data_IF_933048475055
#
_entry.id   IF_933048475055
#
_cell.length_a   1.000
_cell.length_b   1.000
_cell.length_c   1.000
_cell.angle_alpha   90.00
_cell.angle_beta   90.00
_cell.angle_gamma   90.00
#
_symmetry.space_group_name_H-M   'P 1'
#
loop_
_entity.id
_entity.type
_entity.pdbx_description
1 polymer ?
#
# COMPACT_ATOMS: atom_id res chain seq x y z
N UNK A 1 -0.50 18.39 -39.25
CA UNK A 1 -1.07 17.13 -39.54
C UNK A 1 -0.76 16.45 -37.79
N UNK A 2 -2.07 15.94 -36.76
CA UNK A 2 -2.17 15.32 -35.69
C UNK A 2 -1.87 13.78 -36.29
N UNK A 3 -1.62 13.28 -35.49
CA UNK A 3 -1.10 11.84 -36.19
C UNK A 3 -1.94 11.28 -35.11
N UNK A 4 -3.08 10.18 -35.94
CA UNK A 4 -4.34 9.63 -35.26
C UNK A 4 -3.68 8.36 -34.52
N UNK A 5 -3.32 8.34 -33.80
CA UNK A 5 -2.33 7.12 -32.72
C UNK A 5 -2.89 8.38 -31.83
N UNK A 6 -4.82 8.29 -31.69
CA UNK A 6 -5.39 8.03 -30.27
C UNK A 6 -4.73 6.76 -29.54
N UNK A 7 -4.06 6.88 -28.47
CA UNK A 7 -4.00 5.81 -27.72
C UNK A 7 -5.02 5.07 -27.64
N UNK A 8 -5.71 3.92 -28.24
CA UNK A 8 -6.84 3.42 -27.98
C UNK A 8 -6.85 2.69 -26.61
N UNK A 9 -8.07 3.07 -25.83
CA UNK A 9 -8.03 2.60 -24.52
C UNK A 9 -7.49 1.00 -24.28
N UNK A 10 -6.75 0.72 -23.88
CA UNK A 10 -6.63 -0.64 -23.62
C UNK A 10 -8.13 -1.57 -23.32
N UNK A 11 -8.88 -1.02 -22.93
CA UNK A 11 -10.28 -1.17 -22.34
C UNK A 11 -11.04 -1.63 -23.56
N UNK A 12 -11.02 -0.21 -24.73
CA UNK A 12 -11.84 -0.50 -25.82
C UNK A 12 -11.63 -1.47 -26.64
N UNK A 13 -10.10 -1.90 -27.01
CA UNK A 13 -9.22 -2.85 -27.72
C UNK A 13 -10.06 -4.06 -27.13
N UNK A 14 -10.14 -4.30 -25.66
CA UNK A 14 -10.71 -5.75 -25.10
C UNK A 14 -11.91 -5.80 -25.54
N UNK A 15 -12.61 -4.43 -25.28
CA UNK A 15 -14.19 -4.55 -25.59
C UNK A 15 -14.53 -4.82 -26.89
N UNK A 16 -13.42 -4.24 -28.15
CA UNK A 16 -13.85 -4.58 -29.37
C UNK A 16 -13.44 -6.22 -29.91
N UNK A 17 -12.55 -6.79 -29.01
CA UNK A 17 -11.93 -7.98 -29.48
C UNK A 17 -13.01 -9.20 -29.04
N UNK A 18 -13.53 -8.61 -27.80
CA UNK A 18 -14.90 -9.72 -27.37
C UNK A 18 -16.44 -9.24 -28.06
N UNK A 19 -16.41 -8.21 -28.60
CA UNK A 19 -17.28 -8.12 -29.19
C UNK A 19 -17.30 -9.00 -31.20
N UNK A 20 -16.31 -9.00 -31.44
CA UNK A 20 -15.81 -9.88 -32.41
C UNK A 20 -16.03 -11.24 -32.18
N UNK A 21 -15.44 -11.59 -30.81
CA UNK A 21 -16.07 -13.39 -30.58
C UNK A 21 -16.88 -13.53 -30.62
N UNK A 22 -17.98 -12.41 -30.04
CA UNK A 22 -19.19 -12.80 -29.90
C UNK A 22 -20.31 -12.62 -31.29
N UNK A 23 -19.70 -12.03 -32.32
CA UNK A 23 -19.86 -12.01 -33.89
C UNK A 23 -19.78 -13.34 -34.60
N UNK A 24 -19.02 -13.57 -34.17
CA UNK A 24 -17.80 -14.97 -35.14
C UNK A 24 -18.84 -16.35 -34.05
N UNK A 25 -19.38 -15.69 -33.17
CA UNK A 25 -20.21 -17.16 -32.58
C UNK A 25 -21.87 -16.74 -33.27
N UNK A 26 -22.03 -16.11 -32.97
CA UNK A 26 -23.87 -15.81 -34.01
C UNK A 26 -23.56 -16.29 -35.29
N UNK A 27 -21.88 -15.97 -36.04
CA UNK A 27 -22.13 -16.88 -37.61
C UNK A 27 -22.01 -17.99 -37.26
N UNK A 28 -21.36 -18.80 -36.75
CA UNK A 28 -21.26 -20.12 -36.57
C UNK A 28 -22.94 -20.46 -35.96
N UNK A 29 -23.27 -19.80 -35.38
CA UNK A 29 -25.03 -20.59 -35.26
C UNK A 29 -26.07 -19.98 -36.37
N UNK A 30 -25.40 -19.05 -37.36
CA UNK A 30 -26.54 -18.89 -38.05
C UNK A 30 -26.36 -20.21 -39.60
N UNK A 31 -24.61 -20.15 -39.69
CA UNK A 31 -24.16 -21.55 -40.41
C UNK A 31 -24.99 -22.36 -40.33
N UNK A 32 -25.07 -23.02 -38.59
CA UNK A 32 -25.58 -24.60 -37.88
C UNK A 32 -27.07 -24.18 -38.42
N UNK A 33 -28.09 -23.07 -38.57
CA UNK A 33 -29.03 -23.44 -39.20
C UNK A 33 -29.32 -23.43 -40.75
N UNK A 34 -28.63 -23.07 -40.93
CA UNK A 34 -27.97 -22.66 -43.01
C UNK A 34 -28.02 -24.46 -43.23
N UNK A 35 -27.12 -24.59 -42.68
CA UNK A 35 -26.42 -26.18 -42.21
C UNK A 35 -27.93 -27.13 -42.45
N UNK A 36 -28.53 -26.92 -41.21
CA UNK A 36 -30.00 -28.21 -40.92
C UNK A 36 -31.13 -27.16 -42.09
N UNK A 37 -30.92 -26.63 -43.09
CA UNK A 37 -31.91 -26.22 -43.95
C UNK A 37 -31.29 -26.82 -45.34
N UNK A 38 -30.11 -26.90 -45.44
CA UNK A 38 -29.57 -27.67 -46.73
C UNK A 38 -29.51 -29.09 -47.12
N UNK A 39 -30.05 -29.51 -45.38
CA UNK A 39 -30.22 -30.67 -45.43
C UNK A 39 -31.33 -31.33 -45.94
N UNK A 40 -32.18 -30.25 -46.30
CA UNK A 40 -33.74 -30.85 -46.45
C UNK A 40 -34.04 -31.08 -48.25
N UNK A 41 -32.70 -30.21 -48.78
CA UNK A 41 -32.53 -29.97 -50.50
C UNK A 41 -32.41 -31.45 -51.37
N UNK A 42 -32.34 -31.70 -52.28
CA UNK A 42 -32.12 -33.04 -53.18
C UNK A 42 -31.10 -33.02 -53.30
N UNK A 43 -30.16 -32.26 -53.50
CA UNK A 43 -28.77 -31.77 -54.02
C UNK A 43 -27.72 -31.32 -52.66
N UNK A 44 -28.08 -31.71 -51.33
CA UNK A 44 -27.21 -31.37 -49.86
C UNK A 44 -25.83 -31.43 -50.36
N UNK A 45 -25.41 -32.02 -50.69
CA UNK A 45 -23.95 -32.84 -50.09
C UNK A 45 -22.69 -31.59 -50.77
N UNK A 46 -23.21 -31.20 -51.42
CA UNK A 46 -21.51 -29.85 -51.92
C UNK A 46 -22.71 -28.66 -50.79
N UNK A 47 -23.51 -28.40 -50.90
CA UNK A 47 -23.69 -27.14 -50.17
C UNK A 47 -23.54 -27.43 -48.35
N UNK A 48 -23.60 -28.61 -47.80
CA UNK A 48 -23.17 -29.15 -46.80
C UNK A 48 -21.89 -29.01 -46.65
N UNK A 49 -21.41 -29.88 -47.37
CA UNK A 49 -19.59 -29.13 -47.40
C UNK A 49 -19.33 -28.22 -47.30
N UNK A 50 -19.31 -27.27 -48.09
CA UNK A 50 -19.43 -25.57 -48.39
C UNK A 50 -19.36 -25.26 -46.75
N UNK A 51 -20.67 -25.80 -46.07
CA UNK A 51 -20.96 -24.92 -45.13
C UNK A 51 -20.16 -25.60 -44.08
N UNK A 52 -19.33 -27.01 -43.68
CA UNK A 52 -18.86 -27.76 -42.60
C UNK A 52 -17.51 -26.97 -42.90
N UNK A 53 -16.53 -26.74 -44.02
CA UNK A 53 -15.73 -26.20 -44.07
C UNK A 53 -15.47 -24.59 -43.52
N UNK A 54 -16.70 -23.78 -43.58
CA UNK A 54 -16.53 -22.54 -43.23
C UNK A 54 -16.74 -22.66 -41.28
N UNK A 55 -17.45 -23.34 -41.19
CA UNK A 55 -17.42 -23.76 -39.81
C UNK A 55 -16.73 -24.01 -38.62
N UNK A 56 -15.55 -24.87 -39.95
CA UNK A 56 -14.21 -25.21 -39.49
C UNK A 56 -13.40 -23.82 -38.92
N UNK A 57 -13.43 -23.04 -40.11
CA UNK A 57 -12.72 -21.65 -40.49
C UNK A 57 -12.83 -20.88 -39.07
N UNK A 58 -14.47 -20.93 -38.83
CA UNK A 58 -14.82 -20.12 -37.75
C UNK A 58 -14.46 -20.65 -36.98
N UNK A 59 -14.94 -21.49 -36.55
CA UNK A 59 -13.90 -22.55 -35.10
C UNK A 59 -12.36 -22.05 -34.52
N UNK A 60 -11.63 -22.54 -35.52
CA UNK A 60 -10.75 -21.66 -35.55
C UNK A 60 -10.48 -20.31 -35.01
N UNK A 61 -10.90 -19.37 -35.56
CA UNK A 61 -11.01 -17.86 -35.79
C UNK A 61 -11.65 -17.45 -34.02
N UNK A 62 -12.41 -18.54 -33.59
CA UNK A 62 -12.81 -18.10 -32.10
C UNK A 62 -11.92 -18.41 -31.21
N UNK A 63 -10.69 -19.41 -30.99
CA UNK A 63 -9.82 -20.05 -30.82
C UNK A 63 -8.80 -18.70 -30.70
N UNK A 64 -8.15 -18.47 -32.24
CA UNK A 64 -7.86 -16.65 -32.01
C UNK A 64 -7.98 -15.76 -31.28
N UNK A 65 -9.29 -15.52 -31.90
CA UNK A 65 -10.03 -14.48 -30.72
C UNK A 65 -9.52 -14.78 -29.44
N UNK A 66 -10.12 -15.79 -28.56
CA UNK A 66 -9.59 -16.27 -27.20
C UNK A 66 -8.47 -15.88 -26.93
N UNK A 67 -7.24 -16.47 -27.51
CA UNK A 67 -5.72 -16.27 -27.46
C UNK A 67 -5.49 -15.23 -27.29
N UNK A 68 -6.20 -13.93 -27.94
CA UNK A 68 -6.32 -12.72 -28.01
C UNK A 68 -6.60 -12.00 -26.84
N UNK A 69 -7.65 -12.36 -26.40
CA UNK A 69 -8.17 -11.71 -25.25
C UNK A 69 -7.73 -12.47 -24.01
N UNK A 70 -7.34 -13.32 -23.87
CA UNK A 70 -6.79 -13.44 -23.00
C UNK A 70 -4.96 -13.03 -22.94
N UNK A 71 -4.51 -12.75 -23.98
CA UNK A 71 -2.92 -12.56 -24.01
C UNK A 71 -3.27 -10.43 -23.77
N UNK A 72 -4.17 -9.76 -24.27
CA UNK A 72 -4.83 -9.13 -23.75
C UNK A 72 -4.89 -8.46 -21.90
N UNK A 73 -5.45 -9.25 -21.23
CA UNK A 73 -5.85 -9.48 -20.00
C UNK A 73 -4.51 -9.85 -19.48
N UNK A 74 -3.63 -10.61 -19.97
CA UNK A 74 -2.31 -11.18 -18.56
C UNK A 74 -1.29 -9.90 -19.09
N UNK A 75 -1.49 -8.92 -20.17
CA UNK A 75 -0.51 -7.72 -20.49
C UNK A 75 -1.29 -6.12 -19.54
N UNK A 76 -2.05 -6.45 -19.01
CA UNK A 76 -2.68 -5.47 -18.27
C UNK A 76 -2.73 -5.74 -16.71
N UNK A 77 -3.30 -6.87 -16.72
CA UNK A 77 -2.56 -7.76 -15.25
C UNK A 77 -0.80 -7.57 -14.68
N UNK A 78 -0.10 -7.68 -15.94
CA UNK A 78 1.19 -7.47 -15.82
C UNK A 78 1.22 -5.61 -15.52
N UNK A 79 1.24 -5.05 -16.52
CA UNK A 79 1.06 -3.69 -16.39
C UNK A 79 0.51 -2.45 -15.21
N UNK A 80 -0.58 -3.16 -14.47
CA UNK A 80 -1.08 -2.56 -12.97
C UNK A 80 -0.23 -3.30 -12.15
N UNK A 81 0.63 -4.80 -12.28
CA UNK A 81 1.51 -4.72 -10.99
C UNK A 81 2.75 -3.89 -11.02
N UNK A 82 3.18 -3.57 -12.90
CA UNK A 82 3.72 -3.09 -12.33
C UNK A 82 3.97 -1.26 -11.81
N UNK A 83 2.66 -0.98 -12.20
CA UNK A 83 2.11 0.49 -11.77
C UNK A 83 2.37 0.49 -10.25
N UNK A 84 1.44 -0.53 -9.40
CA UNK A 84 1.38 -0.69 -7.86
C UNK A 84 2.95 -1.27 -7.44
N UNK A 85 4.13 -2.31 -7.94
CA UNK A 85 5.15 -1.30 -7.53
C UNK A 85 6.27 -0.11 -7.68
N UNK A 86 5.72 0.43 -8.44
CA UNK A 86 6.47 2.04 -8.61
C UNK A 86 5.61 2.93 -7.86
N UNK A 87 4.06 2.69 -7.42
CA UNK A 87 3.70 3.10 -6.46
C UNK A 87 4.02 2.74 -4.83
N UNK A 88 4.09 1.31 -4.45
CA UNK A 88 4.94 1.49 -3.60
C UNK A 88 6.69 1.88 -2.91
N UNK A 89 7.17 1.30 -4.29
CA UNK A 89 8.51 2.12 -3.92
C UNK A 89 8.36 3.71 -3.88
N UNK A 90 7.66 4.47 -4.41
CA UNK A 90 7.24 5.69 -3.97
C UNK A 90 7.30 5.97 -2.75
N UNK A 91 5.57 5.30 -1.87
CA UNK A 91 5.92 5.35 -0.81
C UNK A 91 6.69 5.30 0.03
N UNK A 92 7.83 3.44 0.15
CA UNK A 92 8.77 3.80 0.87
C UNK A 92 10.18 4.51 0.78
N UNK A 93 9.94 5.40 -0.65
CA UNK A 93 11.22 6.56 -0.94
C UNK A 93 10.50 7.56 -0.09
N UNK A 94 9.42 8.10 0.04
CA UNK A 94 8.76 9.12 0.74
C UNK A 94 8.63 9.03 2.20
N UNK A 95 8.67 7.58 2.75
CA UNK A 95 8.60 7.44 4.10
C UNK A 95 10.32 7.48 4.27
N UNK A 96 10.41 6.96 3.70
CA UNK A 96 12.16 7.06 3.93
C UNK A 96 12.89 8.71 4.44
N UNK A 97 12.11 9.80 3.54
CA UNK A 97 12.22 10.87 3.30
C UNK A 97 12.11 12.03 4.92
N UNK A 98 10.90 11.46 5.13
CA UNK A 98 10.04 11.61 7.00
C UNK A 98 10.86 11.18 7.64
N UNK A 99 11.47 10.18 7.74
CA UNK A 99 12.11 9.41 9.01
C UNK A 99 13.38 9.85 9.18
N UNK A 100 14.03 10.43 8.08
CA UNK A 100 15.22 10.91 7.93
C UNK A 100 15.01 12.79 8.58
N UNK A 101 14.00 13.12 8.46
CA UNK A 101 13.82 14.31 8.73
C UNK A 101 13.11 14.32 10.32
N UNK A 102 12.47 13.30 10.81
CA UNK A 102 12.54 12.85 12.12
C UNK A 102 13.81 12.18 13.19
N UNK A 103 14.46 11.55 12.49
CA UNK A 103 16.18 11.35 13.12
C UNK A 103 16.72 12.49 13.53
N UNK A 104 16.65 13.52 12.23
CA UNK A 104 17.40 14.83 12.78
C UNK A 104 16.63 15.68 13.70
N UNK A 105 15.77 15.64 13.70
CA UNK A 105 14.80 16.47 15.17
C UNK A 105 15.00 15.32 16.19
N UNK A 106 14.62 14.14 16.54
CA UNK A 106 15.17 13.41 17.83
C UNK A 106 16.75 13.60 18.02
N UNK A 107 17.53 13.49 16.73
CA UNK A 107 18.78 14.22 17.86
C UNK A 107 19.08 15.56 18.32
N UNK A 108 18.51 16.55 17.67
CA UNK A 108 18.38 18.02 18.67
C UNK A 108 17.57 18.24 19.90
N UNK A 109 16.10 17.30 19.87
CA UNK A 109 15.88 16.73 21.28
C UNK A 109 17.27 15.99 22.25
N UNK A 110 17.28 14.90 22.05
CA UNK A 110 18.76 13.99 22.78
C UNK A 110 19.65 15.25 23.32
N UNK A 111 20.26 16.19 22.26
CA UNK A 111 21.21 17.32 22.29
C UNK A 111 20.82 18.27 23.71
N UNK A 112 19.42 18.47 23.63
CA UNK A 112 18.73 19.60 24.49
C UNK A 112 18.68 18.78 25.98
N UNK A 113 18.12 17.92 25.76
CA UNK A 113 17.85 17.04 27.12
C UNK A 113 19.28 16.46 28.17
N UNK A 114 20.60 16.12 27.14
CA UNK A 114 21.54 16.15 27.44
C UNK A 114 22.09 17.48 28.19
N UNK A 115 22.10 18.78 27.34
CA UNK A 115 22.51 19.76 28.02
C UNK A 115 21.20 20.40 28.94
N UNK A 116 20.38 20.02 28.87
CA UNK A 116 19.12 19.98 30.34
C UNK A 116 19.94 19.42 31.78
N UNK A 117 20.35 18.39 31.38
CA UNK A 117 21.09 17.28 32.88
C UNK A 117 22.28 17.94 32.92
N UNK A 118 23.01 18.66 31.91
CA UNK A 118 24.10 19.23 32.94
C UNK A 118 24.19 20.46 33.76
N UNK A 119 22.59 21.05 33.10
CA UNK A 119 22.15 22.44 33.72
C UNK A 119 21.63 22.18 35.40
N UNK A 120 20.70 21.20 35.23
CA UNK A 120 20.17 20.61 36.68
C UNK A 120 21.53 20.20 37.50
N UNK A 121 22.41 19.29 37.25
CA UNK A 121 22.91 18.70 38.24
C UNK A 121 24.04 20.12 38.30
N UNK A 122 24.55 21.05 37.68
CA UNK A 122 25.42 22.14 37.83
C UNK A 122 24.42 22.97 39.03
N UNK A 123 22.89 23.32 38.70
CA UNK A 123 21.90 23.84 40.36
C UNK A 123 22.09 23.07 41.34
N UNK A 124 21.78 21.76 41.09
CA UNK A 124 22.24 21.01 42.43
C UNK A 124 23.48 21.14 43.29
N UNK A 125 24.54 21.27 41.94
CA UNK A 125 25.72 21.39 43.13
C UNK A 125 25.62 23.16 43.54
N UNK A 126 25.44 24.16 42.81
CA UNK A 126 25.07 25.34 43.19
C UNK A 126 24.14 25.41 44.95
N UNK A 127 23.21 24.68 44.37
CA UNK A 127 22.35 24.58 45.84
C UNK A 127 23.03 23.70 47.00
N UNK A 128 23.77 23.02 46.19
CA UNK A 128 24.81 22.32 47.63
C UNK A 128 25.53 22.93 48.54
N UNK A 129 26.36 24.06 47.73
CA UNK A 129 27.71 24.71 47.66
C UNK A 129 27.44 26.07 48.54
N UNK A 130 25.74 26.75 47.83
CA UNK A 130 25.03 27.88 48.94
C UNK A 130 24.50 27.18 50.26
N UNK A 131 23.38 26.60 50.34
CA UNK A 131 22.73 26.07 51.22
C UNK A 131 23.55 24.66 52.01
N UNK A 132 24.22 24.16 51.86
CA UNK A 132 25.26 23.14 52.37
C UNK A 132 24.14 21.74 53.04
N UNK A 133 24.83 21.39 54.29
CA UNK A 133 23.64 20.87 55.88
C UNK A 133 22.56 21.69 55.61
N UNK A 134 22.50 22.75 55.73
CA UNK A 134 20.76 23.12 55.69
C UNK A 134 19.97 22.83 55.12
N UNK A 135 19.76 22.21 54.19
CA UNK A 135 19.03 22.11 52.88
C UNK A 135 18.50 20.97 53.44
N UNK A 136 18.09 20.48 54.82
CA UNK A 136 17.07 19.46 55.17
C UNK A 136 16.19 19.99 55.86
N UNK A 137 15.67 20.86 56.09
CA UNK A 137 14.82 22.35 56.68
C UNK A 137 13.76 23.37 56.31
N UNK A 138 14.50 23.47 54.86
CA UNK A 138 13.40 24.47 54.46
C UNK A 138 13.26 24.02 52.59
N UNK A 139 12.33 23.77 52.59
CA UNK A 139 11.97 23.77 50.87
C UNK A 139 12.97 22.66 50.19
N UNK A 140 12.75 21.38 50.83
CA UNK A 140 13.01 20.11 50.01
C UNK A 140 12.12 20.08 48.73
N UNK A 141 12.77 20.28 47.45
CA UNK A 141 12.51 20.20 45.99
C UNK A 141 12.35 18.54 45.67
N UNK A 142 12.57 17.62 47.16
CA UNK A 142 11.47 16.39 46.80
C UNK A 142 10.14 16.49 46.94
N UNK A 143 9.47 17.09 46.96
CA UNK A 143 8.16 17.32 46.87
C UNK A 143 7.75 17.40 45.22
N UNK A 144 8.67 17.55 44.10
CA UNK A 144 8.39 17.27 42.60
C UNK A 144 8.15 16.14 42.47
N UNK A 145 8.89 14.91 42.86
CA UNK A 145 8.15 13.91 42.92
C UNK A 145 7.15 13.84 43.32
N UNK A 146 6.62 14.16 44.52
CA UNK A 146 5.04 13.85 45.31
C UNK A 146 4.31 14.81 44.48
N UNK A 147 4.78 15.29 42.93
CA UNK A 147 3.75 15.95 42.07
C UNK A 147 3.78 14.91 41.05
N UNK A 148 4.89 14.01 40.37
CA UNK A 148 4.95 13.14 39.57
C UNK A 148 4.17 12.31 39.88
N UNK A 149 3.83 12.09 41.50
CA UNK A 149 2.64 10.92 41.17
C UNK A 149 1.80 11.58 41.64
N UNK A 150 1.06 12.53 41.42
CA UNK A 150 -0.41 12.73 42.08
C UNK A 150 -0.94 12.74 40.09
N UNK A 151 -0.32 12.68 39.09
CA UNK A 151 -0.69 12.50 37.64
C UNK A 151 -0.71 10.81 37.47
N UNK A 152 -0.45 10.00 38.40
CA UNK A 152 -0.77 8.56 38.26
C UNK A 152 -2.22 8.60 38.94
N UNK A 153 -3.41 9.20 38.42
CA UNK A 153 -4.67 8.94 38.39
C UNK A 153 -5.20 7.60 37.78
N UNK A 154 -6.21 6.90 38.33
CA UNK A 154 -6.60 5.38 38.08
C UNK A 154 -6.37 5.38 36.71
N UNK A 155 -6.03 4.23 36.18
CA UNK A 155 -5.56 4.07 34.52
C UNK A 155 -6.67 3.48 33.80
N UNK A 156 -8.25 3.91 34.21
CA UNK A 156 -9.03 3.53 33.41
C UNK A 156 -10.09 4.35 32.88
N UNK A 157 -9.26 5.27 32.39
CA UNK A 157 -10.60 6.35 31.16
C UNK A 157 -9.96 6.06 29.67
N UNK A 158 -10.93 5.29 29.37
CA UNK A 158 -10.95 5.15 27.48
C UNK A 158 -10.72 6.12 27.22
N UNK A 159 -10.18 7.41 26.36
CA UNK A 159 -10.28 8.18 25.76
C UNK A 159 -9.34 9.20 26.01
N UNK A 160 -8.06 9.25 26.73
CA UNK A 160 -7.05 10.08 27.08
C UNK A 160 -5.80 9.76 26.52
N UNK A 161 -5.78 8.59 25.74
CA UNK A 161 -4.50 7.82 25.44
C UNK A 161 -4.12 8.12 23.91
N UNK A 162 -4.45 9.04 23.66
CA UNK A 162 -3.76 9.23 22.09
C UNK A 162 -2.92 10.16 22.38
N UNK A 163 -2.38 11.29 22.93
CA UNK A 163 -1.85 11.83 23.65
C UNK A 163 -0.61 11.31 24.22
N UNK A 164 -0.41 10.66 25.07
CA UNK A 164 0.68 9.64 25.89
C UNK A 164 1.48 9.21 25.56
N UNK A 165 0.66 8.13 24.09
CA UNK A 165 1.76 7.71 22.97
C UNK A 165 3.25 8.80 22.77
N UNK A 166 3.06 9.54 22.89
CA UNK A 166 4.51 10.29 22.30
C UNK A 166 5.93 10.67 23.62
N UNK A 167 5.04 10.15 24.67
CA UNK A 167 5.59 10.69 26.30
C UNK A 167 6.24 9.41 26.36
N UNK A 168 5.72 8.30 25.99
CA UNK A 168 6.41 7.00 26.31
C UNK A 168 7.65 6.97 26.28
N UNK A 169 8.12 7.28 25.33
CA UNK A 169 9.98 7.21 24.94
C UNK A 169 10.54 8.00 25.67
N UNK A 170 9.95 9.57 25.62
CA UNK A 170 10.75 10.64 26.34
C UNK A 170 10.60 10.21 27.76
N UNK A 171 9.95 9.77 28.29
CA UNK A 171 9.87 9.29 29.54
C UNK A 171 10.69 8.52 30.48
N UNK A 172 11.24 7.43 29.38
CA UNK A 172 11.95 6.38 29.05
C UNK A 172 13.32 6.69 29.39
N UNK A 173 13.91 7.55 28.39
CA UNK A 173 14.89 8.38 28.19
C UNK A 173 15.80 8.79 29.28
N UNK A 174 14.50 9.98 30.11
CA UNK A 174 14.61 10.53 30.98
C UNK A 174 14.64 9.92 32.45
N UNK A 175 14.55 8.33 32.06
CA UNK A 175 14.54 7.41 33.39
C UNK A 175 15.65 6.53 32.95
N UNK A 176 16.99 6.99 32.38
CA UNK A 176 17.99 6.15 32.33
C UNK A 176 18.00 5.03 30.89
N UNK A 177 16.92 4.63 30.68
CA UNK A 177 17.05 3.78 29.02
C UNK A 177 18.62 3.71 28.28
N UNK A 178 18.94 2.97 28.13
CA UNK A 178 20.48 3.08 27.52
C UNK A 178 20.47 3.63 25.89
N UNK A 179 19.35 3.84 25.41
CA UNK A 179 19.23 4.50 24.22
C UNK A 179 18.74 5.89 23.89
N UNK A 180 18.76 6.57 23.34
CA UNK A 180 18.22 8.16 23.11
C UNK A 180 17.04 8.06 21.67
N UNK A 181 16.09 9.19 22.26
CA UNK A 181 15.09 9.20 21.27
C UNK A 181 15.43 9.10 19.67
N UNK A 182 16.58 9.06 19.43
CA UNK A 182 16.95 8.77 17.84
C UNK A 182 17.54 7.45 17.50
N UNK A 183 17.80 6.83 18.40
CA UNK A 183 18.32 5.36 18.50
C UNK A 183 16.76 4.85 18.12
N UNK A 184 15.66 5.01 19.20
CA UNK A 184 14.26 4.54 18.91
C UNK A 184 13.24 5.06 17.95
N UNK A 185 13.91 6.28 17.16
CA UNK A 185 13.43 6.46 16.19
C UNK A 185 13.50 6.24 14.94
N UNK A 186 15.10 5.32 14.87
CA UNK A 186 16.22 4.25 13.89
C UNK A 186 15.44 3.23 13.54
N UNK A 187 15.15 2.58 14.91
CA UNK A 187 15.09 1.48 14.91
C UNK A 187 13.34 1.44 14.54
N UNK A 188 12.85 2.09 14.62
CA UNK A 188 10.99 2.00 14.89
C UNK A 188 10.89 2.12 13.36
N UNK A 189 11.86 3.53 12.89
CA UNK A 189 11.83 3.95 11.11
C UNK A 189 12.12 2.83 10.14
N UNK A 190 13.44 1.85 10.69
CA UNK A 190 13.84 0.30 10.14
C UNK A 190 12.83 -0.88 9.83
N UNK A 191 12.59 -1.49 10.98
CA UNK A 191 11.11 -1.52 11.19
C UNK A 191 9.50 -1.48 10.21
N UNK A 192 10.07 -0.25 10.10
CA UNK A 192 8.50 0.40 9.13
C UNK A 192 9.08 0.19 8.35
N UNK A 193 10.10 0.40 7.46
CA UNK A 193 10.53 -0.07 6.04
C UNK A 193 10.67 -1.30 6.04
N UNK A 194 11.20 -2.16 6.86
CA UNK A 194 11.26 -3.76 6.85
C UNK A 194 9.87 -4.54 6.44
N UNK A 195 8.75 -3.96 7.00
CA UNK A 195 7.28 -4.29 6.73
C UNK A 195 7.04 -4.00 5.95
N UNK A 196 7.13 -2.18 5.24
CA UNK A 196 6.66 -1.83 3.90
C UNK A 196 7.06 -2.53 2.74
N UNK A 197 8.33 -3.12 2.82
CA UNK A 197 9.22 -3.81 1.74
C UNK A 197 8.63 -5.75 2.10
N UNK A 198 8.14 -6.09 3.02
CA UNK A 198 7.74 -7.13 2.86
C UNK A 198 6.24 -7.30 2.29
N UNK A 199 5.52 -6.61 2.62
CA UNK A 199 3.89 -6.33 2.34
C UNK A 199 4.26 -6.72 0.58
N UNK A 200 3.60 -8.19 0.33
CA UNK A 200 3.30 -8.17 -1.11
C UNK A 200 2.47 -7.70 -2.05
N UNK A 201 2.69 -7.02 -2.99
CA UNK A 201 1.91 -6.16 -3.93
C UNK A 201 0.47 -6.63 -4.10
N UNK A 202 -0.48 -6.76 -3.31
CA UNK A 202 -1.51 -7.49 -3.98
C UNK A 202 -1.92 -7.38 -5.42
N UNK A 203 -2.46 -8.42 -5.95
CA UNK A 203 -2.93 -8.71 -7.16
C UNK A 203 -3.60 -7.97 -7.36
N UNK A 204 -3.79 -7.43 -9.04
CA UNK A 204 -5.18 -6.70 -8.81
C UNK A 204 -6.36 -7.22 -9.24
N UNK A 205 -7.03 -7.14 -8.08
CA UNK A 205 -8.60 -7.33 -7.71
C UNK A 205 -8.99 -7.39 -9.24
N UNK A 206 -9.34 -8.15 -10.12
CA UNK A 206 -10.66 -8.90 -11.04
C UNK A 206 -11.46 -7.22 -10.82
N UNK A 207 -11.38 -6.22 -11.65
CA UNK A 207 -12.22 -4.98 -11.54
C UNK A 207 -13.52 -5.54 -11.68
N UNK A 208 -14.32 -5.33 -10.65
CA UNK A 208 -16.15 -5.70 -10.57
C UNK A 208 -16.96 -5.37 -11.90
N UNK A 209 -16.54 -4.87 -13.16
CA UNK A 209 -17.16 -4.90 -14.25
C UNK A 209 -16.64 -6.81 -14.93
N UNK A 210 -15.76 -7.39 -14.20
CA UNK A 210 -15.86 -9.22 -14.66
C UNK A 210 -16.47 -9.25 -14.17
N UNK A 211 -17.17 -9.06 -13.26
CA UNK A 211 -18.53 -9.45 -12.19
C UNK A 211 -19.65 -9.02 -12.63
N UNK A 212 -19.83 -8.11 -13.70
CA UNK A 212 -21.05 -7.58 -14.38
C UNK A 212 -21.39 -7.91 -15.26
N UNK A 213 -20.42 -9.04 -16.08
CA UNK A 213 -20.35 -9.44 -17.34
C UNK A 213 -20.73 -10.83 -17.88
N UNK A 214 -20.68 -11.87 -16.70
CA UNK A 214 -21.04 -12.77 -16.02
C UNK A 214 -22.69 -13.45 -15.89
#
# INVERSE_FOLDING_TARGET
MKLPFLRTDPDDTRRAAEAALAQTEAKIADLERDRAAALLTENYAGAVDAIDQQLEAQRRAIAVHQDRIAAMVSRRRADDRVRLEREKAERIADTNKRLTNLQAAAKLVDEATAALQVAVHNLDRADAAVFGDLSRSYLSTRSIAALADRAAGPRDQPGINEHRRIIGPLRKIANGAPYGLAAEVEDRGRRLIEFMESEPVADPEPSDEAEQAA
#
